data_IF_917518203982
#
_entry.id   IF_917518203982
#
_cell.length_a   1.000
_cell.length_b   1.000
_cell.length_c   1.000
_cell.angle_alpha   90.00
_cell.angle_beta   90.00
_cell.angle_gamma   90.00
#
_symmetry.space_group_name_H-M   'P 1'
#
loop_
_entity.id
_entity.type
_entity.pdbx_description
1 polymer ?
#
# COMPACT_ATOMS: atom_id res chain seq x y z
N UNK A 1 -45.01 2.43 -21.85
CA UNK A 1 -43.94 3.36 -21.20
C UNK A 1 -43.45 2.39 -20.27
N UNK A 2 -42.23 1.77 -20.85
CA UNK A 2 -42.05 0.64 -19.67
C UNK A 2 -40.63 1.17 -19.32
N UNK A 3 -40.31 1.83 -17.91
CA UNK A 3 -39.59 2.47 -17.26
C UNK A 3 -38.00 1.32 -17.52
N UNK A 4 -37.28 1.68 -18.13
CA UNK A 4 -36.03 0.92 -18.35
C UNK A 4 -35.12 0.69 -16.67
N UNK A 5 -35.74 -0.39 -16.27
CA UNK A 5 -34.61 -0.50 -14.66
C UNK A 5 -33.86 -1.17 -15.45
N UNK A 6 -32.63 -0.41 -16.03
CA UNK A 6 -31.33 -0.50 -16.24
C UNK A 6 -31.01 -0.27 -14.35
N UNK A 7 -31.17 -1.53 -13.70
CA UNK A 7 -30.79 -1.73 -12.58
C UNK A 7 -29.38 -2.01 -12.65
N UNK A 8 -28.16 -0.56 -12.29
CA UNK A 8 -27.16 -0.38 -12.69
C UNK A 8 -26.58 -2.02 -11.91
N UNK A 9 -26.09 -2.69 -12.72
CA UNK A 9 -25.53 -3.77 -12.29
C UNK A 9 -24.05 -3.70 -11.48
N UNK A 10 -24.85 -3.77 -10.52
CA UNK A 10 -23.50 -4.11 -9.11
C UNK A 10 -22.97 -5.05 -9.31
N UNK A 11 -22.08 -5.09 -10.14
CA UNK A 11 -20.69 -6.46 -10.60
C UNK A 11 -20.34 -5.80 -9.30
N UNK A 12 -20.53 -7.33 -8.54
CA UNK A 12 -20.46 -7.59 -7.76
C UNK A 12 -19.02 -8.44 -7.20
N UNK A 13 -17.96 -8.07 -6.96
CA UNK A 13 -16.76 -8.54 -6.95
C UNK A 13 -17.41 -9.99 -5.81
N UNK A 14 -17.04 -11.49 -6.40
CA UNK A 14 -17.59 -12.47 -5.35
C UNK A 14 -16.36 -12.29 -4.06
N UNK A 15 -16.55 -12.62 -3.36
CA UNK A 15 -15.88 -13.08 -2.20
C UNK A 15 -14.38 -14.36 -2.52
N UNK A 16 -14.92 -14.99 -3.60
CA UNK A 16 -13.61 -16.08 -3.99
C UNK A 16 -12.37 -15.56 -4.56
N UNK A 17 -13.00 -13.91 -5.14
CA UNK A 17 -11.88 -13.69 -5.95
C UNK A 17 -10.55 -12.97 -5.03
N UNK A 18 -10.93 -12.73 -3.29
CA UNK A 18 -9.88 -13.35 -2.32
C UNK A 18 -8.54 -14.06 -3.08
N UNK A 19 -8.95 -15.22 -2.84
CA UNK A 19 -8.30 -15.95 -3.86
C UNK A 19 -7.30 -15.48 -4.96
N UNK A 20 -7.40 -15.32 -6.01
CA UNK A 20 -6.50 -14.70 -7.08
C UNK A 20 -5.84 -13.74 -6.53
N UNK A 21 -6.83 -12.52 -5.85
CA UNK A 21 -5.79 -11.20 -5.49
C UNK A 21 -4.78 -11.84 -4.52
N UNK A 22 -4.97 -12.83 -3.41
CA UNK A 22 -4.01 -12.90 -2.81
C UNK A 22 -2.62 -13.41 -3.73
N UNK A 23 -2.96 -14.64 -4.43
CA UNK A 23 -1.96 -15.26 -5.17
C UNK A 23 -1.40 -14.20 -5.92
N UNK A 24 -1.69 -13.28 -6.90
CA UNK A 24 -1.08 -12.27 -7.15
C UNK A 24 -0.25 -11.22 -6.68
N UNK A 25 -0.77 -11.05 -5.42
CA UNK A 25 -0.14 -9.95 -4.89
C UNK A 25 1.20 -10.56 -3.82
N UNK A 26 0.83 -11.77 -3.47
CA UNK A 26 1.98 -12.65 -2.86
C UNK A 26 3.05 -13.55 -3.77
N UNK A 27 2.87 -13.95 -4.84
CA UNK A 27 3.33 -14.35 -6.26
C UNK A 27 4.05 -13.09 -7.14
N UNK A 28 3.77 -11.99 -6.83
CA UNK A 28 4.29 -10.45 -7.35
C UNK A 28 5.20 -10.50 -6.41
N UNK A 29 5.04 -9.82 -5.38
CA UNK A 29 5.84 -9.45 -4.21
C UNK A 29 6.93 -10.52 -3.73
N UNK A 30 6.23 -11.52 -3.49
CA UNK A 30 7.61 -12.96 -3.29
C UNK A 30 8.70 -13.28 -4.42
N UNK A 31 8.16 -13.44 -5.35
CA UNK A 31 8.15 -13.28 -6.66
C UNK A 31 9.76 -12.64 -6.95
N UNK A 32 9.26 -11.30 -7.16
CA UNK A 32 10.22 -10.09 -6.60
C UNK A 32 11.55 -10.11 -5.44
N UNK A 33 11.13 -10.30 -4.60
CA UNK A 33 12.15 -10.98 -3.51
C UNK A 33 12.93 -11.93 -3.95
N UNK A 34 12.40 -13.58 -4.07
CA UNK A 34 12.71 -14.69 -4.42
C UNK A 34 13.92 -14.18 -5.08
N UNK A 35 13.95 -13.52 -6.16
CA UNK A 35 14.58 -13.20 -7.46
C UNK A 35 16.29 -12.21 -6.86
N UNK A 36 16.01 -11.39 -5.93
CA UNK A 36 17.02 -10.93 -5.18
C UNK A 36 17.83 -11.86 -3.86
N UNK A 37 17.34 -12.71 -3.39
CA UNK A 37 17.42 -14.16 -2.07
C UNK A 37 18.26 -15.18 -3.38
N UNK A 38 17.67 -15.68 -4.55
CA UNK A 38 18.21 -16.60 -4.96
C UNK A 38 19.37 -15.83 -6.26
N UNK A 39 18.88 -14.86 -6.99
CA UNK A 39 20.34 -14.79 -7.91
C UNK A 39 20.48 -12.98 -7.53
N UNK A 40 21.33 -13.08 -5.66
CA UNK A 40 21.60 -11.50 -5.54
C UNK A 40 23.04 -11.22 -6.33
N UNK A 41 23.67 -11.61 -7.03
CA UNK A 41 25.05 -11.39 -7.88
C UNK A 41 24.20 -10.66 -9.57
N UNK A 42 23.29 -11.46 -9.85
CA UNK A 42 22.18 -10.97 -11.20
C UNK A 42 21.69 -9.85 -10.87
N UNK A 43 21.12 -9.55 -9.75
CA UNK A 43 20.03 -8.62 -9.62
C UNK A 43 20.53 -7.38 -8.92
N UNK A 44 22.03 -7.73 -8.32
CA UNK A 44 22.40 -6.17 -7.63
C UNK A 44 23.41 -5.71 -8.65
N UNK A 45 23.79 -6.56 -9.79
CA UNK A 45 24.71 -5.86 -11.24
C UNK A 45 23.47 -5.42 -12.32
N UNK A 46 22.42 -5.63 -11.89
CA UNK A 46 21.26 -4.87 -13.25
C UNK A 46 20.46 -4.20 -12.52
N UNK A 47 20.13 -3.99 -11.21
CA UNK A 47 19.31 -3.18 -10.16
C UNK A 47 19.71 -2.28 -9.36
N UNK A 48 21.35 -3.09 -8.92
CA UNK A 48 21.86 -2.23 -7.47
C UNK A 48 21.18 -2.60 -7.01
N UNK A 49 21.88 -2.76 -5.18
CA UNK A 49 21.94 -3.17 -4.15
C UNK A 49 20.28 -2.87 -3.74
N UNK A 50 19.77 -3.81 -3.07
CA UNK A 50 18.04 -3.71 -2.62
C UNK A 50 17.99 -2.73 -1.33
N UNK A 51 16.84 -1.14 -1.31
CA UNK A 51 16.99 -0.79 -0.41
C UNK A 51 15.75 0.29 -0.53
N UNK A 52 15.50 0.71 0.33
CA UNK A 52 13.74 1.09 0.29
C UNK A 52 13.53 2.28 -0.43
N UNK A 53 14.35 3.10 -1.28
CA UNK A 53 14.40 3.82 -2.41
C UNK A 53 14.04 2.76 -3.70
N UNK A 54 14.48 1.67 -3.78
CA UNK A 54 14.96 0.61 -5.02
C UNK A 54 13.21 0.51 -5.83
N UNK A 55 13.37 0.55 -7.05
CA UNK A 55 12.12 0.34 -7.72
C UNK A 55 11.42 -0.90 -7.37
N UNK A 56 12.58 -1.89 -7.63
CA UNK A 56 11.68 -2.93 -7.64
C UNK A 56 11.12 -3.31 -5.99
N UNK A 57 11.95 -2.68 -5.12
CA UNK A 57 11.04 -2.93 -3.90
C UNK A 57 9.61 -2.55 -3.51
N UNK A 58 9.70 -0.98 -4.31
CA UNK A 58 8.32 0.21 -4.30
C UNK A 58 7.63 -1.16 -5.05
N UNK A 59 7.93 -1.32 -6.50
CA UNK A 59 7.21 -2.49 -6.89
C UNK A 59 6.83 -3.81 -6.24
N UNK A 60 7.22 -4.32 -5.14
CA UNK A 60 6.82 -5.42 -4.06
C UNK A 60 5.75 -4.89 -3.37
N UNK A 61 6.23 -3.71 -3.12
CA UNK A 61 4.80 -2.77 -1.85
C UNK A 61 3.85 -2.68 -2.77
N UNK A 62 3.58 -2.14 -3.85
CA UNK A 62 2.67 -2.01 -4.74
C UNK A 62 1.64 -2.96 -5.50
N UNK A 63 2.19 -4.51 -5.02
CA UNK A 63 1.83 -5.95 -5.29
C UNK A 63 0.31 -6.00 -5.05
N UNK A 64 0.07 -6.09 -4.00
CA UNK A 64 -1.50 -5.67 -3.71
C UNK A 64 -2.23 -4.79 -4.24
N UNK A 65 -1.62 -3.61 -4.82
CA UNK A 65 -2.57 -2.53 -5.79
C UNK A 65 -2.76 -3.36 -6.74
N UNK A 66 -1.78 -3.71 -7.68
CA UNK A 66 -1.47 -4.34 -8.95
C UNK A 66 -2.79 -5.48 -8.87
N UNK A 67 -2.39 -6.44 -7.78
CA UNK A 67 -3.63 -7.41 -7.56
C UNK A 67 -5.00 -7.31 -7.78
N UNK A 68 -5.50 -6.41 -6.83
CA UNK A 68 -6.58 -5.35 -7.43
C UNK A 68 -6.83 -4.97 -8.39
N UNK A 69 -6.63 -3.96 -9.28
CA UNK A 69 -6.54 -3.36 -10.52
C UNK A 69 -6.85 -4.26 -11.55
N UNK A 70 -5.99 -5.72 -10.97
CA UNK A 70 -6.28 -6.80 -12.30
C UNK A 70 -8.04 -7.86 -12.07
N UNK A 71 -7.87 -8.14 -10.53
CA UNK A 71 -9.19 -8.40 -10.29
C UNK A 71 -10.15 -7.74 -10.35
N UNK A 72 -10.05 -6.66 -10.22
CA UNK A 72 -11.25 -5.70 -10.22
C UNK A 72 -11.09 -5.54 -11.35
N UNK A 73 -10.65 -5.24 -12.54
CA UNK A 73 -10.65 -5.26 -14.20
C UNK A 73 -10.91 -6.43 -14.59
N UNK A 74 -11.00 -7.38 -14.50
CA UNK A 74 -11.48 -8.61 -14.68
C UNK A 74 -12.98 -8.89 -14.68
N UNK A 75 -13.11 -8.42 -13.17
CA UNK A 75 -14.76 -9.34 -12.75
C UNK A 75 -15.43 -7.72 -13.34
N UNK A 76 -15.50 -6.65 -13.09
CA UNK A 76 -15.84 -5.17 -13.64
C UNK A 76 -15.78 -4.36 -14.59
N UNK A 77 -14.75 -4.67 -15.33
CA UNK A 77 -14.58 -4.03 -16.76
C UNK A 77 -13.69 -2.77 -16.08
N UNK A 78 -13.58 -1.50 -17.05
CA UNK A 78 -13.16 -0.36 -17.42
C UNK A 78 -13.91 0.63 -15.75
N UNK A 79 -15.77 0.53 -16.27
CA UNK A 79 -16.36 0.98 -15.67
C UNK A 79 -15.98 0.96 -14.35
N UNK A 80 -16.23 -0.25 -13.92
CA UNK A 80 -16.10 -0.79 -12.21
C UNK A 80 -15.07 -0.27 -12.09
N UNK A 81 -13.91 -0.33 -12.51
CA UNK A 81 -12.15 -0.01 -12.42
C UNK A 81 -12.32 1.44 -11.83
N UNK A 82 -12.94 2.56 -12.69
CA UNK A 82 -12.80 3.54 -12.23
C UNK A 82 -13.76 4.13 -11.25
N UNK A 83 -14.58 3.22 -11.23
CA UNK A 83 -15.44 3.46 -9.82
C UNK A 83 -15.07 3.29 -8.38
N UNK A 84 -14.26 2.08 -9.27
CA UNK A 84 -13.30 1.64 -7.32
C UNK A 84 -11.87 2.63 -7.36
N UNK A 85 -11.46 3.41 -8.36
CA UNK A 85 -10.40 4.15 -7.82
C UNK A 85 -11.14 5.71 -8.02
N UNK A 86 -12.25 5.87 -7.83
CA UNK A 86 -13.25 7.44 -7.57
C UNK A 86 -13.15 6.92 -5.94
N UNK A 87 -13.29 6.18 -4.94
CA UNK A 87 -13.45 6.17 -3.70
C UNK A 87 -11.92 6.77 -3.15
N UNK A 88 -11.00 7.05 -3.85
CA UNK A 88 -9.66 7.54 -3.37
C UNK A 88 -10.20 8.87 -3.28
N UNK A 89 -11.19 9.49 -3.51
CA UNK A 89 -11.46 10.66 -3.25
C UNK A 89 -12.47 11.52 -2.35
N UNK A 90 -13.03 10.02 -1.74
CA UNK A 90 -13.55 10.00 -0.39
C UNK A 90 -12.92 10.10 0.89
N UNK A 91 -13.38 11.42 1.13
CA UNK A 91 -12.70 11.95 2.47
C UNK A 91 -13.45 11.83 3.53
N UNK A 92 -13.08 11.09 4.37
CA UNK A 92 -14.24 10.72 5.54
C UNK A 92 -13.21 10.24 6.78
N UNK A 93 -12.19 11.06 7.46
CA UNK A 93 -11.69 10.59 8.84
C UNK A 93 -12.33 11.97 9.64
N UNK A 94 -12.70 11.69 10.63
CA UNK A 94 -13.24 11.78 12.05
C UNK A 94 -11.88 12.65 12.37
N UNK A 95 -11.93 13.68 13.07
CA UNK A 95 -10.58 14.80 14.06
C UNK A 95 -9.94 13.75 15.00
N UNK A 96 -10.58 12.97 15.80
CA UNK A 96 -10.50 12.16 16.67
C UNK A 96 -8.88 10.91 16.29
N UNK A 97 -9.57 10.37 14.76
CA UNK A 97 -8.37 9.75 14.24
C UNK A 97 -7.44 10.40 14.17
N UNK A 98 -7.26 11.67 13.31
CA UNK A 98 -5.81 12.89 13.08
C UNK A 98 -5.52 13.07 14.23
N UNK A 99 -5.90 13.37 15.08
CA UNK A 99 -5.33 13.45 16.27
C UNK A 99 -4.72 12.39 16.82
N UNK A 100 -5.33 11.18 17.23
CA UNK A 100 -4.67 9.58 17.11
C UNK A 100 -3.52 9.36 16.33
N UNK A 101 -3.25 9.86 15.39
CA UNK A 101 -2.37 9.14 14.08
C UNK A 101 -1.14 10.63 14.56
N UNK A 102 -1.63 11.43 14.81
CA UNK A 102 0.05 12.57 14.82
C UNK A 102 0.16 12.82 16.07
N UNK A 103 -0.42 12.39 17.27
CA UNK A 103 0.06 12.28 18.73
C UNK A 103 -0.16 10.89 19.13
N UNK A 104 -1.08 9.97 18.69
CA UNK A 104 -0.98 8.57 19.87
C UNK A 104 0.10 7.75 18.95
N UNK A 105 0.33 7.98 17.61
CA UNK A 105 1.70 7.05 17.24
C UNK A 105 2.77 7.36 17.90
N UNK A 106 2.86 8.84 17.47
CA UNK A 106 4.27 9.05 18.31
C UNK A 106 4.69 8.92 19.67
N UNK A 107 3.47 9.20 20.30
CA UNK A 107 3.45 8.98 21.72
C UNK A 107 3.80 6.83 22.04
N UNK A 108 3.24 6.24 21.33
CA UNK A 108 3.70 5.00 21.37
C UNK A 108 4.98 4.66 21.15
N UNK A 109 5.92 5.18 19.95
CA UNK A 109 7.29 5.12 19.51
C UNK A 109 8.20 5.43 21.10
N UNK A 110 8.01 7.20 20.99
CA UNK A 110 8.56 7.81 22.24
C UNK A 110 8.34 7.63 23.26
N UNK A 111 7.21 6.68 24.19
CA UNK A 111 6.81 5.88 24.64
C UNK A 111 7.18 4.35 24.47
N UNK A 112 7.87 3.76 23.83
CA UNK A 112 8.45 2.77 23.83
C UNK A 112 10.22 2.83 23.85
N UNK A 113 10.68 3.83 23.42
CA UNK A 113 11.99 4.34 23.81
C UNK A 113 12.48 4.61 25.17
N UNK A 114 11.43 5.70 26.02
CA UNK A 114 11.40 5.89 27.20
C UNK A 114 11.36 4.59 27.84
N UNK A 115 10.80 3.52 27.56
CA UNK A 115 11.10 2.27 28.45
C UNK A 115 12.12 1.47 28.00
N UNK A 116 12.89 1.58 26.80
CA UNK A 116 13.87 1.12 26.75
C UNK A 116 15.27 1.91 27.23
N UNK A 117 14.95 2.73 27.92
CA UNK A 117 16.15 4.19 28.43
C UNK A 117 16.59 4.56 27.25
N UNK A 118 16.09 4.51 26.12
CA UNK A 118 16.93 4.97 24.87
C UNK A 118 16.53 6.50 24.64
N UNK A 119 15.70 7.07 25.26
CA UNK A 119 14.37 8.16 23.76
C UNK A 119 15.68 9.45 23.75
N UNK A 120 16.65 9.46 24.41
CA UNK A 120 17.69 10.77 24.36
C UNK A 120 18.90 10.51 23.53
N UNK A 121 19.32 9.07 22.81
CA UNK A 121 20.38 8.36 22.26
C UNK A 121 20.26 9.26 21.00
N UNK A 122 19.16 8.70 20.05
CA UNK A 122 18.48 9.16 18.93
C UNK A 122 17.66 9.91 18.31
N UNK A 123 17.34 10.95 19.35
CA UNK A 123 16.14 12.09 18.89
C UNK A 123 15.60 12.19 17.66
N UNK A 124 16.51 12.55 16.44
CA UNK A 124 15.92 12.63 15.27
C UNK A 124 17.09 11.77 14.66
N UNK A 125 16.33 11.02 13.97
CA UNK A 125 17.17 9.66 12.76
C UNK A 125 17.45 10.25 11.55
N UNK A 126 17.57 11.52 11.27
CA UNK A 126 17.69 11.88 9.96
C UNK A 126 19.11 12.80 9.86
N UNK A 127 19.81 13.08 9.09
CA UNK A 127 21.22 14.01 8.95
C UNK A 127 20.14 15.06 8.39
N UNK A 128 19.01 15.75 8.54
CA UNK A 128 18.70 17.12 8.51
C UNK A 128 16.96 16.86 8.21
N UNK A 129 16.48 18.06 7.70
CA UNK A 129 15.38 18.25 7.17
C UNK A 129 14.74 17.87 6.16
N UNK A 130 16.08 18.09 5.11
CA UNK A 130 15.80 17.93 3.74
C UNK A 130 15.26 16.25 3.63
N UNK A 131 16.83 15.50 3.87
CA UNK A 131 16.38 13.64 4.09
C UNK A 131 14.62 13.30 4.74
N UNK A 132 14.53 13.94 6.35
CA UNK A 132 13.46 13.73 6.63
C UNK A 132 12.44 14.14 5.49
N UNK A 133 12.28 15.10 4.70
CA UNK A 133 11.05 15.20 3.78
C UNK A 133 11.05 14.57 3.08
N UNK A 134 12.24 14.19 2.30
CA UNK A 134 12.57 13.12 0.94
C UNK A 134 11.83 11.77 1.70
N UNK A 135 12.34 11.28 2.64
CA UNK A 135 11.51 10.07 3.61
C UNK A 135 10.16 10.44 3.51
N UNK A 136 10.00 11.12 4.06
CA UNK A 136 8.22 11.61 4.13
C UNK A 136 7.54 11.51 2.79
N UNK A 137 7.91 12.43 1.77
CA UNK A 137 7.17 12.24 0.30
C UNK A 137 7.20 10.84 0.10
N UNK A 138 8.24 10.24 -0.02
CA UNK A 138 8.41 8.71 -0.25
C UNK A 138 7.58 7.82 0.68
N UNK A 139 7.48 7.66 1.47
CA UNK A 139 6.18 7.23 2.50
C UNK A 139 5.01 7.21 2.41
N UNK A 140 4.83 8.76 1.97
CA UNK A 140 3.29 8.84 1.98
C UNK A 140 2.81 8.39 0.27
N UNK A 141 3.65 8.06 -0.41
CA UNK A 141 3.76 7.84 -1.49
C UNK A 141 3.52 6.29 -1.50
N UNK A 142 4.21 4.99 -1.32
CA UNK A 142 4.60 4.42 -0.80
C UNK A 142 3.78 3.64 -0.24
N UNK A 143 3.57 3.84 0.69
CA UNK A 143 2.65 3.24 1.92
C UNK A 143 0.72 3.47 1.41
N UNK A 144 0.29 4.23 1.03
CA UNK A 144 -1.43 4.70 0.69
C UNK A 144 -1.59 3.75 -0.60
N UNK A 145 -0.41 3.51 -1.54
CA UNK A 145 -0.80 3.00 -2.60
C UNK A 145 -1.36 1.37 -2.12
N UNK A 146 -0.29 0.29 -1.57
CA UNK A 146 -0.92 -1.06 -1.28
C UNK A 146 -2.10 -0.99 -0.36
N UNK A 147 -2.81 0.18 0.06
CA UNK A 147 -4.22 0.08 0.31
C UNK A 147 -4.92 0.40 0.31
N UNK A 148 -4.91 0.60 -1.62
CA UNK A 148 -5.82 0.22 -2.45
C UNK A 148 -6.73 -1.04 -2.78
N UNK A 149 -4.98 -2.24 -2.58
CA UNK A 149 -5.28 -3.82 -2.37
C UNK A 149 -6.30 -4.29 -1.15
N UNK A 150 -5.66 -3.66 -0.03
CA UNK A 150 -6.22 -4.35 1.29
C UNK A 150 -7.31 -3.73 1.54
N UNK A 151 -7.11 -2.29 1.78
CA UNK A 151 -8.42 -1.83 2.04
C UNK A 151 -9.56 -1.72 0.58
N UNK A 152 -9.27 -1.30 -0.32
CA UNK A 152 -10.06 -1.32 -1.58
C UNK A 152 -11.10 -2.84 -2.35
N UNK A 153 -9.95 -3.72 -2.17
CA UNK A 153 -11.01 -5.50 -2.47
C UNK A 153 -10.32 -6.23 -1.42
N UNK A 154 -9.54 -6.68 -0.70
CA UNK A 154 -9.59 -7.56 0.78
C UNK A 154 -10.50 -7.34 1.64
N UNK A 155 -10.85 -5.96 2.32
CA UNK A 155 -11.45 -5.79 3.30
C UNK A 155 -12.31 -4.48 3.30
N UNK A 156 -13.40 -4.42 2.07
CA UNK A 156 -14.15 -3.27 1.42
C UNK A 156 -15.25 -2.32 2.04
#
# INVERSE_FOLDING_TARGET
MQTGSARAEQTHIPSSALWPFLLIAFGWAWGLIALFVFLPHQMTRWFGPLTGHHPLFILAVYAPAMAALVVVGYHAGWIGLRRYLSRLLLWRCPPAWVAFILLGMPLLFYGGAALKGNLFQEPFPFDGLAPMLAALVLTLVIGPVEELGWRGLALP
#
